data_IF_618728839955
#
_entry.id   IF_618728839955
#
_cell.length_a   1.000
_cell.length_b   1.000
_cell.length_c   1.000
_cell.angle_alpha   90.00
_cell.angle_beta   90.00
_cell.angle_gamma   90.00
#
_symmetry.space_group_name_H-M   'P 1'
#
loop_
_entity.id
_entity.type
_entity.pdbx_description
1 polymer ?
#
# COMPACT_ATOMS: atom_id res chain seq x y z
N UNK A 1 2.04 18.27 11.03
CA UNK A 1 0.35 17.60 11.40
C UNK A 1 -0.36 17.93 10.18
N UNK A 2 -0.34 17.08 9.10
CA UNK A 2 -1.01 16.60 8.24
C UNK A 2 -2.83 16.69 8.97
N UNK A 3 -3.35 18.22 8.70
CA UNK A 3 -4.60 18.53 8.90
C UNK A 3 -5.16 17.88 7.72
N UNK A 4 -6.23 17.10 7.92
CA UNK A 4 -7.07 16.67 6.95
C UNK A 4 -8.00 17.74 6.28
N UNK A 5 -8.36 18.10 5.11
CA UNK A 5 -9.51 19.08 4.92
C UNK A 5 -10.19 18.32 4.93
N UNK A 6 -11.51 19.04 5.74
CA UNK A 6 -12.88 18.48 5.44
C UNK A 6 -13.42 18.19 4.42
N UNK A 7 -13.87 17.81 3.21
CA UNK A 7 -14.22 17.83 1.82
C UNK A 7 -15.79 17.83 2.05
N UNK A 8 -16.41 18.97 2.21
CA UNK A 8 -17.93 18.84 2.34
C UNK A 8 -18.42 19.02 0.89
N UNK A 9 -19.18 17.35 0.37
CA UNK A 9 -20.30 17.80 -0.97
C UNK A 9 -21.09 17.62 -0.15
N UNK A 10 -22.13 18.81 -0.66
CA UNK A 10 -23.08 18.98 -0.91
C UNK A 10 -24.43 18.10 -1.63
N UNK A 11 -25.16 17.61 -0.44
CA UNK A 11 -26.01 16.40 -0.78
C UNK A 11 -25.89 14.77 -0.39
N UNK A 12 -24.73 14.88 0.90
CA UNK A 12 -24.32 13.47 1.77
C UNK A 12 -24.16 13.96 2.86
N UNK A 13 -25.14 13.46 4.09
CA UNK A 13 -25.08 14.38 5.03
C UNK A 13 -23.78 13.72 6.17
N UNK A 14 -22.79 14.09 6.89
CA UNK A 14 -21.26 13.84 7.15
C UNK A 14 -20.99 12.34 7.61
N UNK A 15 -21.98 11.39 7.20
CA UNK A 15 -21.46 10.22 7.91
C UNK A 15 -20.13 9.63 7.00
N UNK A 16 -19.36 9.45 8.16
CA UNK A 16 -17.96 8.98 8.43
C UNK A 16 -18.28 7.37 8.66
N UNK A 17 -18.27 6.53 8.34
CA UNK A 17 -17.79 4.60 8.32
C UNK A 17 -17.30 4.65 9.42
N UNK A 18 -17.74 3.98 10.40
CA UNK A 18 -17.39 3.69 12.27
C UNK A 18 -16.05 3.00 11.27
N UNK A 19 -15.29 2.62 10.73
CA UNK A 19 -14.37 1.73 10.50
C UNK A 19 -13.23 3.27 10.02
N UNK A 20 -13.74 4.22 9.49
CA UNK A 20 -12.70 5.31 9.61
C UNK A 20 -12.30 6.12 10.20
N UNK A 21 -13.70 6.15 11.50
CA UNK A 21 -13.50 7.01 12.82
C UNK A 21 -12.41 6.03 13.69
N UNK A 22 -12.55 4.65 13.57
CA UNK A 22 -11.51 3.88 14.07
C UNK A 22 -10.50 3.97 14.13
N UNK A 23 -10.39 3.79 12.24
CA UNK A 23 -8.81 3.97 12.13
C UNK A 23 -7.82 5.55 12.68
N UNK A 24 -8.77 6.65 12.10
CA UNK A 24 -8.43 7.61 12.75
C UNK A 24 -7.52 8.12 14.20
N UNK A 25 -8.60 7.33 14.70
CA UNK A 25 -8.67 7.36 16.17
C UNK A 25 -6.79 6.46 16.97
N UNK A 26 -7.35 5.22 15.86
CA UNK A 26 -5.86 4.40 16.26
C UNK A 26 -4.42 5.43 15.48
N UNK A 27 -4.50 5.85 14.54
CA UNK A 27 -3.39 6.35 14.15
C UNK A 27 -3.26 7.78 14.74
N UNK A 28 -3.94 8.34 15.96
CA UNK A 28 -3.74 9.30 16.57
C UNK A 28 -3.01 9.00 17.88
N UNK A 29 -3.76 7.41 18.49
CA UNK A 29 -3.06 7.04 19.40
C UNK A 29 -1.20 6.36 18.78
N UNK A 30 -1.06 6.12 18.03
CA UNK A 30 -0.38 4.95 17.15
C UNK A 30 0.66 6.00 16.16
N UNK A 31 1.13 6.97 16.54
CA UNK A 31 1.97 7.62 15.34
C UNK A 31 3.36 6.81 14.99
N UNK A 32 4.12 5.91 15.21
CA UNK A 32 4.77 4.89 15.23
C UNK A 32 4.25 4.44 13.48
N UNK A 33 3.36 3.69 13.43
CA UNK A 33 2.47 3.33 12.74
C UNK A 33 2.41 3.81 11.25
N UNK A 34 2.74 5.17 11.31
CA UNK A 34 2.95 6.04 9.89
C UNK A 34 3.77 5.87 9.49
N UNK A 35 4.99 5.68 9.88
CA UNK A 35 6.94 5.83 10.14
C UNK A 35 6.73 4.08 9.40
N UNK A 36 6.22 3.26 10.51
CA UNK A 36 6.31 1.91 10.08
C UNK A 36 5.46 1.56 8.51
N UNK A 37 4.48 2.09 7.98
CA UNK A 37 3.32 2.20 6.73
C UNK A 37 4.65 2.81 5.66
N UNK A 38 5.15 3.94 5.83
CA UNK A 38 6.35 4.17 5.20
C UNK A 38 7.49 3.50 4.89
N UNK A 39 8.10 2.84 5.83
CA UNK A 39 8.84 2.15 5.84
C UNK A 39 8.50 0.41 4.53
N UNK A 40 7.36 0.16 5.34
CA UNK A 40 6.54 -1.03 4.50
C UNK A 40 6.54 -1.03 2.93
N UNK A 41 6.53 0.02 2.61
CA UNK A 41 6.16 1.02 1.21
C UNK A 41 7.72 0.85 0.38
N UNK A 42 8.21 1.55 0.89
CA UNK A 42 10.07 1.14 0.42
C UNK A 42 10.38 -0.01 0.05
N UNK A 43 9.86 -0.74 1.31
CA UNK A 43 10.60 -2.45 0.98
C UNK A 43 9.97 -2.98 -0.14
N UNK A 44 8.64 -2.52 -1.12
CA UNK A 44 8.16 -3.77 -2.14
C UNK A 44 8.94 -2.16 -3.26
N UNK A 45 8.23 -0.78 -2.80
CA UNK A 45 8.57 -0.32 -4.23
C UNK A 45 10.14 0.21 -4.28
N UNK A 46 10.80 0.60 -3.13
CA UNK A 46 12.17 1.34 -3.68
C UNK A 46 13.35 -0.01 -3.41
N UNK A 47 13.37 -1.54 -3.70
CA UNK A 47 13.54 -2.85 -3.73
C UNK A 47 14.94 -2.51 -5.16
N UNK A 48 15.97 -2.30 -4.23
CA UNK A 48 17.25 -2.50 -5.47
C UNK A 48 17.35 -3.89 -5.82
N UNK A 49 17.16 -4.09 -7.47
CA UNK A 49 16.91 -5.04 -8.32
C UNK A 49 18.45 -5.11 -8.60
N UNK A 50 19.14 -6.50 -8.95
CA UNK A 50 20.15 -6.60 -9.27
C UNK A 50 20.43 -7.04 -10.92
N UNK A 51 20.24 -6.26 -11.72
CA UNK A 51 19.90 -6.51 -12.71
C UNK A 51 20.20 -7.62 -13.97
N UNK A 52 21.64 -7.77 -13.81
CA UNK A 52 22.01 -9.32 -14.08
C UNK A 52 21.84 -10.24 -13.44
N UNK A 53 21.52 -10.47 -12.43
CA UNK A 53 20.82 -11.91 -11.78
C UNK A 53 19.18 -12.06 -12.31
N UNK A 54 18.69 -10.59 -12.36
CA UNK A 54 17.36 -11.01 -12.79
C UNK A 54 17.25 -11.62 -14.30
N UNK A 55 18.51 -10.80 -15.57
CA UNK A 55 18.89 -11.13 -16.57
C UNK A 55 19.11 -12.79 -16.54
N UNK A 56 19.46 -13.58 -15.30
CA UNK A 56 20.04 -14.56 -15.62
C UNK A 56 19.06 -15.49 -15.34
N UNK A 57 18.21 -15.33 -14.31
CA UNK A 57 17.14 -15.70 -13.94
C UNK A 57 15.89 -15.96 -14.92
N UNK A 58 15.77 -14.98 -15.61
CA UNK A 58 14.76 -15.18 -17.46
C UNK A 58 15.38 -15.90 -18.21
N UNK A 59 16.76 -15.62 -18.28
CA UNK A 59 17.54 -17.07 -19.22
C UNK A 59 16.81 -18.55 -18.72
N UNK A 60 17.04 -18.81 -17.52
CA UNK A 60 16.89 -20.15 -16.85
C UNK A 60 15.72 -20.48 -16.90
N UNK A 61 14.33 -19.42 -16.53
CA UNK A 61 12.82 -19.75 -16.72
C UNK A 61 12.31 -20.37 -17.73
N UNK A 62 11.70 -21.20 -17.55
CA UNK A 62 10.93 -22.31 -18.45
C UNK A 62 9.29 -21.50 -18.93
N UNK A 63 9.36 -21.35 -19.83
CA UNK A 63 8.04 -21.00 -20.44
C UNK A 63 6.42 -21.76 -19.31
N UNK A 64 5.87 -21.11 -18.81
CA UNK A 64 4.99 -21.51 -17.92
C UNK A 64 3.47 -21.36 -18.93
N UNK A 65 2.43 -22.32 -18.55
CA UNK A 65 1.32 -21.91 -18.99
C UNK A 65 0.23 -20.66 -18.69
N UNK A 66 -0.17 -19.98 -19.32
CA UNK A 66 -0.97 -18.67 -18.29
C UNK A 66 -2.06 -19.52 -17.67
N UNK A 67 -2.43 -20.67 -18.32
CA UNK A 67 -4.05 -21.40 -17.04
C UNK A 67 -3.06 -22.27 -17.21
N UNK A 68 -3.43 -23.54 -15.48
CA UNK A 68 -2.85 -24.25 -15.70
C UNK A 68 -4.07 -25.45 -16.04
N UNK A 69 -5.44 -24.98 -15.97
CA UNK A 69 -6.85 -25.75 -15.92
C UNK A 69 -7.34 -25.22 -17.56
N UNK A 70 -6.54 -24.64 -18.19
CA UNK A 70 -7.59 -24.39 -19.54
C UNK A 70 -7.01 -25.67 -20.57
#
# INVERSE_FOLDING_TARGET
MFTKPKTYKAGHDGYVAEITQFLDKFLEEHPEVIDEQSKGWHIFWDRDVNLDEQKRADKDSVPSKPYYYS
#
